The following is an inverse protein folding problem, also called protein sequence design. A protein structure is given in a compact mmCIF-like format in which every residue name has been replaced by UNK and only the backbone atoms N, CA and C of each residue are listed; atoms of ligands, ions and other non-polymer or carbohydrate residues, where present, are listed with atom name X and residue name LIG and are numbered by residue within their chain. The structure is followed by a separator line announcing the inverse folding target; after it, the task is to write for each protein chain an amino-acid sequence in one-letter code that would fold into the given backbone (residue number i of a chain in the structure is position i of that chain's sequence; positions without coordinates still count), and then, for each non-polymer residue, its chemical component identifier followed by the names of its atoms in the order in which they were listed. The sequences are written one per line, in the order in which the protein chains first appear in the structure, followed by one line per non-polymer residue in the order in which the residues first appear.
data_IF_343054445191
#
_entry.id   IF_343054445191
#
_cell.length_a   1.000
_cell.length_b   1.000
_cell.length_c   1.000
_cell.angle_alpha   90.00
_cell.angle_beta   90.00
_cell.angle_gamma   90.00
#
_symmetry.space_group_name_H-M   'P 1'
#
loop_
_entity.id
_entity.type
_entity.pdbx_description
1 polymer ?
#
# COMPACT_ATOMS: atom_id res chain seq x y z
N UNK A 1 10.69 62.82 -6.99
CA UNK A 1 11.38 61.90 -7.78
C UNK A 1 12.90 61.26 -7.65
N UNK A 2 13.08 60.33 -7.01
CA UNK A 2 14.02 59.34 -6.22
C UNK A 2 13.86 57.75 -6.68
N UNK A 3 13.54 57.25 -7.74
CA UNK A 3 13.27 55.52 -7.54
C UNK A 3 14.73 55.05 -6.60
N UNK A 4 13.95 54.09 -4.98
CA UNK A 4 15.01 53.62 -4.80
C UNK A 4 14.22 52.25 -5.15
N UNK A 5 14.05 51.19 -5.98
CA UNK A 5 13.39 50.37 -6.55
C UNK A 5 14.74 49.55 -5.79
N UNK A 6 14.72 49.27 -4.47
CA UNK A 6 15.55 48.18 -3.46
C UNK A 6 14.89 46.90 -4.26
N UNK A 7 15.68 45.84 -5.00
CA UNK A 7 15.31 44.79 -5.35
C UNK A 7 14.98 43.77 -4.07
N UNK A 8 14.24 43.42 -3.73
CA UNK A 8 13.97 42.83 -2.41
C UNK A 8 13.92 41.72 -3.06
N UNK A 9 14.87 40.92 -2.44
CA UNK A 9 15.30 39.04 -2.69
C UNK A 9 14.11 38.30 -2.88
N UNK A 10 13.57 38.60 -1.16
CA UNK A 10 12.11 37.70 -0.94
C UNK A 10 11.15 37.75 -2.31
N UNK A 11 11.01 39.00 -2.76
CA UNK A 11 9.74 39.33 -3.97
C UNK A 11 10.76 38.74 -5.46
N UNK A 12 11.86 38.60 -5.37
CA UNK A 12 12.37 38.27 -6.65
C UNK A 12 12.25 36.42 -6.70
N UNK A 13 12.41 36.30 -5.59
CA UNK A 13 12.17 34.84 -5.23
C UNK A 13 10.51 34.27 -5.48
N UNK A 14 9.72 34.69 -5.12
CA UNK A 14 8.57 34.41 -5.40
C UNK A 14 7.62 34.68 -6.56
N UNK A 15 8.10 35.62 -7.11
CA UNK A 15 7.56 36.27 -8.51
C UNK A 15 8.44 35.29 -9.38
N UNK A 16 9.68 34.64 -8.93
CA UNK A 16 10.26 33.75 -10.08
C UNK A 16 9.63 32.22 -9.67
N UNK A 17 9.49 31.78 -8.70
CA UNK A 17 9.11 30.58 -8.38
C UNK A 17 7.82 30.38 -8.02
N UNK A 18 6.61 31.15 -7.74
CA UNK A 18 5.47 30.92 -7.36
C UNK A 18 4.53 30.26 -9.17
N UNK A 19 5.09 31.48 -10.19
CA UNK A 19 4.43 31.01 -10.98
C UNK A 19 4.78 29.91 -12.27
N UNK A 20 5.97 29.77 -12.21
CA UNK A 20 6.90 28.16 -12.66
C UNK A 20 6.17 27.14 -11.85
N UNK A 21 5.84 27.12 -10.44
CA UNK A 21 4.72 26.12 -9.70
C UNK A 21 3.21 25.70 -9.84
N UNK A 22 2.86 27.31 -9.98
CA UNK A 22 1.48 27.02 -10.84
C UNK A 22 1.02 26.44 -12.12
N UNK A 23 2.20 26.76 -12.97
CA UNK A 23 1.81 26.98 -14.32
C UNK A 23 2.18 25.15 -14.05
N UNK A 24 3.24 24.68 -13.43
CA UNK A 24 3.63 23.39 -13.25
C UNK A 24 1.75 22.55 -12.88
N UNK A 25 1.99 22.61 -12.06
CA UNK A 25 0.52 22.15 -11.36
C UNK A 25 -0.46 22.19 -12.23
N UNK A 26 -0.92 23.03 -12.91
CA UNK A 26 -1.70 23.71 -13.89
C UNK A 26 -1.74 22.63 -14.83
N UNK A 27 -0.80 22.34 -15.20
CA UNK A 27 -0.06 21.78 -16.42
C UNK A 27 -0.45 19.68 -16.49
N UNK A 28 -0.02 19.82 -15.07
CA UNK A 28 -0.21 18.05 -14.25
C UNK A 28 -1.42 17.88 -14.47
N UNK A 29 -2.27 18.53 -13.64
CA UNK A 29 -4.17 18.74 -13.78
C UNK A 29 -4.16 18.19 -14.87
N UNK A 30 -4.25 19.28 -15.82
CA UNK A 30 -4.58 19.03 -17.07
C UNK A 30 -4.10 17.69 -17.94
N UNK A 31 -2.86 17.02 -17.62
CA UNK A 31 -2.50 15.89 -18.30
C UNK A 31 -3.10 14.77 -18.00
N UNK A 32 -3.40 14.63 -16.16
CA UNK A 32 -3.97 13.67 -15.57
C UNK A 32 -5.86 14.28 -16.35
N UNK A 33 -6.80 15.37 -16.70
CA UNK A 33 -7.74 15.39 -16.83
C UNK A 33 -7.86 14.61 -18.71
N UNK A 34 -6.85 14.94 -19.18
CA UNK A 34 -6.48 14.74 -20.49
C UNK A 34 -6.20 13.10 -21.49
N UNK A 35 -4.98 12.93 -20.14
CA UNK A 35 -4.25 11.34 -20.35
C UNK A 35 -4.29 10.35 -19.27
N UNK A 36 -5.53 9.82 -19.12
CA UNK A 36 -5.58 8.72 -18.53
C UNK A 36 -4.78 7.36 -18.18
N UNK A 37 -3.57 7.29 -19.09
CA UNK A 37 -2.55 6.55 -19.70
C UNK A 37 -1.36 6.90 -18.74
N UNK A 38 -0.79 7.67 -18.30
CA UNK A 38 0.70 8.02 -17.43
C UNK A 38 0.31 8.27 -15.89
N UNK A 39 -0.07 7.74 -15.20
CA UNK A 39 -0.34 8.30 -13.74
C UNK A 39 1.42 7.97 -13.42
N UNK A 40 2.54 6.98 -13.01
CA UNK A 40 3.05 6.83 -12.58
C UNK A 40 4.19 7.66 -13.19
N UNK A 41 4.20 8.47 -14.70
CA UNK A 41 4.82 9.59 -14.67
C UNK A 41 4.82 11.14 -14.27
N UNK A 42 3.37 11.54 -14.18
CA UNK A 42 2.80 12.16 -13.45
C UNK A 42 3.54 12.35 -12.31
N UNK A 43 2.99 10.95 -10.97
CA UNK A 43 3.74 11.14 -9.91
C UNK A 43 5.27 11.10 -9.65
N UNK A 44 6.30 10.71 -10.18
CA UNK A 44 7.31 11.18 -10.29
C UNK A 44 7.59 12.44 -10.77
N UNK A 45 7.20 13.29 -11.90
CA UNK A 45 7.35 14.45 -12.26
C UNK A 45 6.45 15.46 -11.08
N UNK A 46 5.54 14.97 -10.56
CA UNK A 46 4.83 16.01 -9.11
C UNK A 46 5.95 16.11 -8.45
N UNK A 47 6.39 14.59 -7.55
CA UNK A 47 7.75 14.39 -6.62
C UNK A 47 8.61 15.08 -7.23
N UNK A 48 9.20 15.35 -7.83
CA UNK A 48 10.58 16.18 -8.71
C UNK A 48 10.23 17.85 -8.48
N UNK A 49 9.09 17.99 -8.95
CA UNK A 49 8.60 19.86 -8.67
C UNK A 49 8.27 20.14 -7.36
N UNK A 50 7.82 19.13 -6.39
CA UNK A 50 6.96 19.41 -4.85
C UNK A 50 8.88 19.33 -4.16
N UNK A 51 9.67 18.15 -4.43
CA UNK A 51 10.93 18.44 -3.79
C UNK A 51 11.54 20.18 -4.46
N UNK A 52 12.01 20.04 -5.51
CA UNK A 52 12.65 21.14 -6.03
C UNK A 52 11.97 22.66 -5.34
N UNK A 53 10.78 22.59 -5.61
CA UNK A 53 9.86 23.99 -5.25
C UNK A 53 10.13 24.22 -3.72
N UNK A 54 10.39 23.30 -2.80
CA UNK A 54 10.57 23.45 -1.49
C UNK A 54 12.37 23.29 -0.89
N UNK A 55 12.87 22.41 -1.33
CA UNK A 55 14.44 22.50 -1.12
C UNK A 55 14.99 23.52 -1.81
N UNK A 56 14.45 24.10 -2.63
CA UNK A 56 15.83 25.14 -3.60
C UNK A 56 15.80 26.51 -2.48
N UNK A 57 15.41 27.13 -1.60
CA UNK A 57 15.20 27.82 -1.18
C UNK A 57 16.07 28.40 -0.16
N UNK A 58 16.41 27.63 0.42
CA UNK A 58 17.95 27.41 0.88
C UNK A 58 19.13 27.62 0.28
N UNK A 59 19.49 27.25 -0.56
CA UNK A 59 20.83 26.83 -1.53
C UNK A 59 20.40 28.42 -2.17
N UNK A 60 19.26 28.79 -2.96
CA UNK A 60 19.30 29.99 -3.28
C UNK A 60 19.39 31.47 -2.36
N UNK A 61 18.86 31.41 -1.04
CA UNK A 61 19.09 32.48 -0.10
C UNK A 61 20.21 32.39 0.30
N UNK A 62 21.44 31.24 0.26
CA UNK A 62 22.59 31.40 0.46
C UNK A 62 23.63 31.56 -0.75
N UNK A 63 23.36 31.44 -1.65
CA UNK A 63 23.74 32.01 -2.82
C UNK A 63 23.65 33.65 -3.20
N UNK A 64 22.30 33.90 -2.94
CA UNK A 64 22.02 35.47 -3.27
C UNK A 64 22.44 36.45 -2.45
N UNK A 65 21.98 35.88 -0.99
CA UNK A 65 21.58 36.91 0.06
C UNK A 65 22.69 36.32 0.91
N UNK A 66 23.99 35.37 1.13
CA UNK A 66 24.66 35.36 1.91
C UNK A 66 24.25 34.54 3.06
N UNK A 67 23.02 34.69 3.70
CA UNK A 67 22.21 33.94 4.79
C UNK A 67 20.90 33.60 4.14
N UNK A 68 20.42 32.31 5.50
CA UNK A 68 18.46 32.56 5.29
C UNK A 68 17.63 33.63 5.06
N UNK A 69 16.57 33.52 4.52
CA UNK A 69 15.64 34.15 4.86
C UNK A 69 15.09 34.15 5.99
N UNK A 70 13.84 34.86 6.54
CA UNK A 70 13.37 34.58 8.18
C UNK A 70 12.10 33.60 7.09
N UNK A 71 12.16 32.58 7.90
CA UNK A 71 11.15 31.20 7.91
C UNK A 71 11.65 30.52 6.81
N UNK A 72 12.95 30.72 6.42
CA UNK A 72 13.58 29.54 4.93
C UNK A 72 13.58 28.10 5.73
N UNK A 73 14.08 28.24 7.06
CA UNK A 73 14.23 26.73 7.60
C UNK A 73 12.74 25.93 7.67
N UNK A 74 12.15 26.47 7.97
CA UNK A 74 10.18 25.89 8.28
C UNK A 74 9.90 25.51 7.24
N UNK A 75 9.91 26.75 5.89
CA UNK A 75 9.24 25.76 4.68
C UNK A 75 10.20 24.55 4.17
N UNK A 76 11.83 24.48 4.14
CA UNK A 76 12.60 23.37 4.07
C UNK A 76 12.11 22.43 4.59
N UNK A 77 11.80 22.24 6.15
CA UNK A 77 11.59 20.98 7.00
C UNK A 77 10.18 20.79 6.27
N UNK A 78 9.15 21.66 5.99
CA UNK A 78 7.92 20.97 5.60
C UNK A 78 8.08 20.78 3.99
N UNK A 79 8.62 21.25 3.26
CA UNK A 79 9.41 20.54 2.08
C UNK A 79 10.02 19.51 1.98
N UNK A 80 11.34 18.58 3.01
CA UNK A 80 11.60 17.31 2.69
C UNK A 80 10.35 16.58 3.86
N UNK A 81 9.70 17.14 4.86
CA UNK A 81 8.37 15.74 5.07
C UNK A 81 7.60 15.59 3.74
N UNK A 82 7.37 16.22 2.64
CA UNK A 82 6.34 16.53 1.79
C UNK A 82 6.85 15.57 1.25
N UNK A 83 7.90 15.91 0.27
CA UNK A 83 8.98 15.14 -0.28
C UNK A 83 9.41 13.80 -0.09
N UNK A 84 9.00 13.18 1.66
CA UNK A 84 9.59 12.16 2.17
C UNK A 84 7.82 11.15 2.01
N UNK A 85 6.84 12.36 1.89
CA UNK A 85 5.45 11.02 2.55
C UNK A 85 5.65 10.89 0.86
N UNK A 86 5.95 11.89 0.04
CA UNK A 86 5.13 11.59 -1.57
C UNK A 86 6.36 10.70 -1.86
N UNK A 87 7.62 10.31 -1.67
CA UNK A 87 8.41 9.01 -1.85
C UNK A 87 8.65 8.29 -1.51
N UNK A 88 7.67 8.18 -0.62
CA UNK A 88 7.14 6.57 0.41
C UNK A 88 5.90 6.08 -0.74
N UNK A 89 5.41 7.16 -1.09
CA UNK A 89 3.98 6.76 -2.01
C UNK A 89 4.08 6.33 -3.20
N UNK A 90 5.57 6.95 -3.83
CA UNK A 90 5.37 6.72 -5.14
C UNK A 90 6.41 5.32 -5.41
N UNK A 91 7.80 5.17 -4.32
CA UNK A 91 8.66 4.75 -4.82
C UNK A 91 8.56 2.99 -4.10
N UNK A 92 9.72 2.45 -4.17
CA UNK A 92 9.27 1.45 -3.22
C UNK A 92 10.29 1.75 -2.02
N UNK A 93 10.54 0.67 -0.62
CA UNK A 93 10.87 1.13 0.63
C UNK A 93 12.14 1.60 0.44
N UNK A 94 13.09 0.67 -0.56
CA UNK A 94 14.22 0.91 -0.27
C UNK A 94 14.67 2.99 -1.36
N UNK A 95 13.99 2.48 -2.59
CA UNK A 95 14.69 3.60 -2.91
C UNK A 95 13.97 5.06 -2.26
N UNK A 96 12.77 4.92 -1.62
CA UNK A 96 12.24 5.81 -0.80
C UNK A 96 13.14 6.44 0.29
N UNK A 97 13.57 5.53 1.12
CA UNK A 97 14.52 5.52 2.09
C UNK A 97 15.60 6.10 2.22
N UNK A 98 15.65 6.00 0.65
CA UNK A 98 17.47 6.53 0.44
C UNK A 98 17.26 7.81 0.07
N UNK A 99 16.39 7.93 -0.95
CA UNK A 99 16.23 9.76 -1.38
C UNK A 99 15.77 10.22 -0.03
N UNK A 100 14.86 9.32 0.79
CA UNK A 100 14.73 10.80 2.36
C UNK A 100 16.58 11.13 3.02
N UNK A 101 17.00 9.81 3.01
CA UNK A 101 18.22 10.08 4.07
C UNK A 101 19.46 11.08 2.99
N UNK A 102 19.32 11.06 1.98
CA UNK A 102 20.26 11.59 0.77
C UNK A 102 19.50 13.12 1.18
N UNK A 103 18.30 13.56 0.77
CA UNK A 103 17.74 14.76 0.99
C UNK A 103 17.63 15.45 2.61
N UNK A 104 17.73 14.91 3.20
CA UNK A 104 17.61 15.00 4.79
C UNK A 104 19.24 14.97 5.45
N UNK A 105 19.98 14.47 4.61
CA UNK A 105 21.28 14.65 4.90
C UNK A 105 22.38 16.19 4.70
N UNK A 106 21.70 16.37 3.10
CA UNK A 106 21.92 17.28 2.53
C UNK A 106 21.57 18.42 2.66
N UNK A 107 20.28 18.22 3.60
CA UNK A 107 19.52 19.57 4.39
C UNK A 107 20.61 20.02 5.51
N UNK A 108 20.48 19.43 6.62
CA UNK A 108 21.20 19.06 7.75
C UNK A 108 22.67 19.52 7.36
N UNK A 109 23.30 18.79 6.31
CA UNK A 109 24.72 19.33 6.15
C UNK A 109 25.03 20.91 5.82
N UNK A 110 24.13 21.41 4.95
CA UNK A 110 24.00 22.46 4.35
C UNK A 110 23.65 24.13 5.86
N UNK A 111 22.76 23.58 6.07
CA UNK A 111 22.07 24.55 7.31
C UNK A 111 23.15 24.28 8.84
N UNK A 112 24.13 23.40 9.19
CA UNK A 112 25.32 23.41 10.05
C UNK A 112 26.32 23.93 9.69
N UNK A 113 26.62 23.81 8.12
CA UNK A 113 27.69 24.55 7.55
C UNK A 113 28.21 25.78 7.52
N UNK A 114 26.08 26.70 7.18
CA UNK A 114 26.12 28.17 7.29
C UNK A 114 26.44 28.63 8.84
N UNK A 115 25.88 27.76 9.90
CA UNK A 115 25.75 27.99 11.11
C UNK A 115 27.54 28.01 11.53
N UNK A 116 28.25 27.51 11.12
CA UNK A 116 29.81 27.06 11.47
C UNK A 116 30.44 28.37 10.76
N UNK A 117 30.04 28.89 9.47
CA UNK A 117 30.38 29.98 9.29
C UNK A 117 30.09 31.33 9.34
N UNK A 118 28.90 31.39 9.61
CA UNK A 118 28.62 32.66 10.84
C UNK A 118 28.45 32.62 11.95
N UNK A 119 29.30 31.73 12.39
CA UNK A 119 29.79 31.66 13.62
C UNK A 119 28.70 31.75 14.60
N UNK A 120 27.16 31.06 14.08
CA UNK A 120 25.46 30.86 14.71
C UNK A 120 26.04 29.75 15.66
N UNK A 121 24.60 29.25 16.02
CA UNK A 121 24.71 28.15 17.61
C UNK A 121 24.32 26.99 16.20
N UNK A 122 25.35 26.50 16.11
CA UNK A 122 25.34 25.30 15.17
C UNK A 122 24.92 24.24 16.08
N UNK A 123 24.88 24.43 17.54
CA UNK A 123 23.95 23.02 18.20
C UNK A 123 23.15 23.29 18.35
N UNK A 124 21.79 24.38 18.53
CA UNK A 124 21.01 24.43 18.80
C UNK A 124 19.84 23.97 17.23
N UNK A 125 20.94 24.54 16.10
CA UNK A 125 20.36 24.16 14.92
C UNK A 125 20.51 22.59 14.51
N UNK A 126 21.92 21.96 14.92
CA UNK A 126 21.42 20.51 15.05
C UNK A 126 20.23 19.83 15.64
N UNK A 127 20.16 20.63 17.17
CA UNK A 127 18.91 20.06 17.94
C UNK A 127 17.68 19.61 17.73
N UNK A 128 17.08 21.04 16.35
CA UNK A 128 16.23 21.09 15.28
C UNK A 128 16.23 20.26 14.95
N UNK A 129 17.25 19.94 14.33
CA UNK A 129 16.90 18.83 12.94
C UNK A 129 16.54 17.18 13.85
N UNK A 130 17.03 17.13 15.07
CA UNK A 130 16.60 15.84 15.65
C UNK A 130 14.99 15.65 15.35
N UNK A 131 13.80 16.63 15.54
CA UNK A 131 12.34 16.59 15.64
C UNK A 131 11.98 15.62 13.96
N UNK A 132 12.70 16.21 13.01
CA UNK A 132 12.25 16.04 11.57
C UNK A 132 13.07 14.56 11.42
N UNK A 133 13.83 14.53 12.03
CA UNK A 133 15.06 13.19 11.84
C UNK A 133 13.72 11.41 12.27
N UNK A 134 13.36 12.49 13.53
CA UNK A 134 12.30 11.27 14.21
C UNK A 134 11.21 10.94 13.30
N UNK A 135 10.95 11.96 13.04
CA UNK A 135 9.47 11.61 12.27
C UNK A 135 9.67 10.90 11.00
N UNK A 136 10.61 11.69 10.10
CA UNK A 136 10.86 10.48 8.73
C UNK A 136 11.29 9.20 9.23
N UNK A 137 12.13 9.26 10.65
CA UNK A 137 12.51 7.45 10.63
C UNK A 137 11.11 6.87 11.22
N UNK A 138 10.19 7.67 11.66
CA UNK A 138 8.66 6.83 11.99
C UNK A 138 8.27 6.77 10.90
N UNK A 139 8.37 7.62 10.07
CA UNK A 139 7.63 7.34 8.62
C UNK A 139 7.83 6.10 8.12
N UNK A 140 8.99 6.14 8.21
CA UNK A 140 9.75 5.10 7.35
C UNK A 140 9.38 3.09 7.71
N UNK A 141 9.47 3.36 9.39
CA UNK A 141 9.16 2.54 10.08
C UNK A 141 7.49 1.96 10.14
N UNK A 142 6.69 2.76 10.09
CA UNK A 142 5.35 2.81 9.77
C UNK A 142 5.40 1.94 8.39
N UNK A 143 5.59 2.30 7.21
CA UNK A 143 5.51 2.54 6.22
C UNK A 143 5.78 0.65 5.87
N UNK A 144 7.15 0.33 6.91
CA UNK A 144 7.89 -0.60 6.49
C UNK A 144 6.59 -1.63 7.10
N UNK A 145 5.88 -1.60 8.25
CA UNK A 145 5.11 -2.17 8.95
C UNK A 145 3.89 -1.96 8.28
N UNK A 146 3.71 -1.44 7.45
CA UNK A 146 2.23 -1.20 6.69
C UNK A 146 2.67 -2.46 5.28
N UNK A 147 3.19 -2.46 5.01
CA UNK A 147 3.75 -3.62 3.99
C UNK A 147 3.74 -4.89 4.40
N UNK A 148 4.33 -5.32 5.50
CA UNK A 148 4.84 -6.39 6.34
C UNK A 148 3.33 -6.77 7.16
N UNK A 149 2.52 -5.90 7.22
CA UNK A 149 1.04 -6.16 7.90
C UNK A 149 0.13 -6.51 6.90
N UNK A 150 -0.33 -6.25 5.45
CA UNK A 150 -0.21 -6.36 4.13
C UNK A 150 -0.04 -7.71 3.77
N UNK A 151 1.02 -8.33 3.52
CA UNK A 151 1.36 -8.95 3.25
C UNK A 151 1.46 -9.87 4.16
N UNK A 152 1.45 -10.46 5.44
CA UNK A 152 0.80 -10.98 6.51
C UNK A 152 -0.64 -11.50 6.14
N UNK A 153 -1.09 -10.56 6.11
CA UNK A 153 -2.49 -10.81 6.08
C UNK A 153 -3.11 -11.66 5.21
N UNK A 154 -2.59 -11.22 3.62
CA UNK A 154 -2.71 -11.98 2.95
C UNK A 154 -2.05 -12.88 2.94
N UNK A 155 -0.86 -13.75 2.94
CA UNK A 155 -0.57 -15.24 3.40
C UNK A 155 -1.30 -16.05 4.59
N UNK A 156 -2.27 -15.42 5.55
CA UNK A 156 -2.97 -15.96 5.94
C UNK A 156 -4.34 -16.11 6.06
N UNK A 157 -4.62 -15.50 4.76
CA UNK A 157 -6.10 -15.78 4.01
C UNK A 157 -5.67 -16.64 2.87
N UNK A 158 -4.47 -16.82 2.42
CA UNK A 158 -3.98 -17.72 1.21
C UNK A 158 -4.33 -19.04 2.53
N UNK A 159 -3.16 -19.01 3.32
CA UNK A 159 -3.71 -20.23 4.34
C UNK A 159 -5.09 -21.02 4.91
N UNK A 160 -5.71 -19.59 5.54
CA UNK A 160 -6.78 -20.23 5.54
C UNK A 160 -7.70 -20.67 4.56
N UNK A 161 -7.75 -20.90 3.62
CA UNK A 161 -8.30 -21.09 2.07
C UNK A 161 -8.03 -23.00 1.99
N UNK A 162 -6.65 -22.27 2.13
CA UNK A 162 -5.89 -23.74 1.76
C UNK A 162 -6.19 -24.65 3.08
N UNK A 163 -6.31 -24.16 3.93
CA UNK A 163 -6.70 -25.29 5.24
C UNK A 163 -8.33 -25.81 5.63
N UNK A 164 -9.05 -25.18 4.38
CA UNK A 164 -10.92 -24.99 4.59
C UNK A 164 -11.25 -25.81 3.27
N UNK A 165 -9.98 -25.83 1.99
CA UNK A 165 -10.33 -26.10 1.18
C UNK A 165 -9.72 -27.70 0.59
N UNK A 166 -10.47 -28.61 0.06
CA UNK A 166 -10.22 -29.69 -0.69
C UNK A 166 -9.07 -29.44 -1.94
N UNK A 167 -7.80 -29.58 -1.92
CA UNK A 167 -7.35 -29.38 -2.95
C UNK A 167 -7.73 -30.36 -4.42
N UNK A 168 -8.09 -31.55 -4.31
CA UNK A 168 -8.04 -32.17 -5.64
C UNK A 168 -9.55 -31.61 -6.46
N UNK A 169 -10.52 -31.23 -5.61
CA UNK A 169 -12.02 -30.81 -5.71
C UNK A 169 -12.35 -29.59 -5.94
N UNK A 170 -11.75 -28.50 -5.06
CA UNK A 170 -12.06 -26.78 -4.88
C UNK A 170 -13.39 -26.87 -3.75
N UNK A 171 -13.82 -27.98 -3.51
CA UNK A 171 -15.18 -27.66 -2.27
C UNK A 171 -14.37 -27.29 -1.08
N UNK A 172 -15.03 -26.90 0.12
CA UNK A 172 -14.67 -26.96 1.31
C UNK A 172 -14.33 -28.41 1.62
N UNK A 173 -13.24 -28.22 2.07
CA UNK A 173 -12.45 -29.75 3.11
C UNK A 173 -13.35 -30.25 5.11
N UNK A 174 -13.60 -31.14 5.26
CA UNK A 174 -14.06 -31.54 6.63
C UNK A 174 -14.27 -30.46 7.32
N UNK A 175 -12.52 -29.89 7.36
CA UNK A 175 -12.70 -28.69 8.50
C UNK A 175 -13.19 -27.39 8.30
N UNK A 176 -13.58 -27.57 6.60
CA UNK A 176 -14.29 -26.13 6.17
C UNK A 176 -15.82 -26.83 6.51
N UNK A 177 -16.14 -27.60 6.22
CA UNK A 177 -17.50 -28.36 6.85
C UNK A 177 -17.89 -27.86 8.20
N UNK A 178 -17.00 -28.32 8.56
CA UNK A 178 -17.19 -28.27 10.25
C UNK A 178 -17.09 -27.51 10.95
N UNK A 179 -16.78 -25.95 10.31
CA UNK A 179 -16.86 -24.50 10.74
C UNK A 179 -18.32 -23.67 9.86
N UNK A 180 -18.77 -24.51 8.99
CA UNK A 180 -19.86 -23.94 8.30
C UNK A 180 -20.68 -23.96 9.55
N UNK A 181 -21.17 -25.79 9.35
CA UNK A 181 -21.56 -26.44 10.21
C UNK A 181 -22.02 -25.56 11.88
N UNK A 182 -20.65 -25.31 12.68
CA UNK A 182 -20.54 -24.53 13.51
C UNK A 182 -21.48 -23.21 13.29
N UNK A 183 -20.75 -22.69 12.71
CA UNK A 183 -22.06 -21.37 12.53
C UNK A 183 -23.61 -21.04 12.34
N UNK A 184 -23.99 -22.07 11.37
CA UNK A 184 -25.33 -22.58 11.51
C UNK A 184 -25.75 -22.58 12.69
N UNK A 185 -25.09 -23.38 13.51
CA UNK A 185 -25.26 -23.62 14.71
C UNK A 185 -25.73 -23.08 15.78
N UNK A 186 -24.46 -21.66 15.88
CA UNK A 186 -24.30 -20.80 16.36
C UNK A 186 -25.58 -19.37 16.41
N UNK A 187 -25.72 -19.67 14.61
CA UNK A 187 -27.30 -18.48 14.58
C UNK A 187 -28.43 -18.86 14.96
N UNK A 188 -28.35 -20.18 15.57
CA UNK A 188 -29.82 -20.90 15.79
C UNK A 188 -30.55 -21.06 13.82
N UNK A 189 -29.95 -21.21 12.79
CA UNK A 189 -30.31 -21.20 11.59
C UNK A 189 -30.47 -22.88 11.30
N UNK A 190 -31.91 -22.96 10.53
CA UNK A 190 -32.06 -24.24 10.46
C UNK A 190 -31.67 -24.64 9.00
N UNK A 191 -31.03 -25.88 8.97
CA UNK A 191 -30.24 -26.47 7.97
C UNK A 191 -30.76 -27.90 7.73
N UNK A 192 -30.34 -28.30 6.22
CA UNK A 192 -30.64 -29.55 6.30
C UNK A 192 -29.11 -30.02 5.56
N UNK A 193 -28.86 -31.44 6.01
CA UNK A 193 -27.58 -32.24 5.90
C UNK A 193 -28.05 -33.35 4.90
N UNK A 194 -27.10 -33.37 3.57
CA UNK A 194 -27.29 -34.64 2.87
C UNK A 194 -25.66 -35.52 2.56
N UNK A 195 -25.34 -36.67 2.99
CA UNK A 195 -24.41 -37.33 2.66
C UNK A 195 -24.21 -38.17 1.66
N UNK A 196 -23.07 -38.07 0.72
CA UNK A 196 -22.96 -38.75 -0.28
C UNK A 196 -21.98 -39.54 -0.48
N UNK A 197 -21.68 -40.89 -1.05
CA UNK A 197 -20.90 -41.91 -0.95
C UNK A 197 -20.62 -42.45 -2.28
N UNK A 198 -19.43 -42.34 -3.16
CA UNK A 198 -19.35 -42.49 -4.54
C UNK A 198 -19.19 -44.49 -3.94
N UNK A 199 -20.21 -45.16 -4.79
CA UNK A 199 -20.03 -46.21 -4.43
C UNK A 199 -19.21 -47.17 -5.36
N UNK A 200 -18.40 -48.25 -4.76
CA UNK A 200 -17.62 -49.07 -5.39
C UNK A 200 -16.13 -48.04 -5.97
N UNK A 201 -16.16 -47.08 -5.23
CA UNK A 201 -14.97 -46.16 -5.43
C UNK A 201 -13.63 -46.88 -5.69
N UNK A 202 -13.72 -47.70 -4.38
CA UNK A 202 -11.92 -48.39 -4.46
C UNK A 202 -12.31 -49.38 -5.74
N UNK A 203 -13.12 -50.24 -5.84
CA UNK A 203 -13.05 -51.13 -7.51
C UNK A 203 -12.54 -50.03 -8.78
N UNK A 204 -13.30 -48.74 -8.93
CA UNK A 204 -12.58 -48.19 -9.81
C UNK A 204 -11.57 -48.12 -9.95
N UNK A 205 -10.86 -47.55 -8.33
CA UNK A 205 -9.42 -47.05 -8.56
C UNK A 205 -8.46 -48.51 -8.87
N UNK A 206 -8.80 -49.83 -8.46
CA UNK A 206 -8.46 -50.77 -8.62
C UNK A 206 -8.52 -51.67 -10.10
N UNK A 207 -9.18 -50.89 -10.95
CA UNK A 207 -9.02 -51.27 -12.19
C UNK A 207 -8.56 -50.54 -13.06
N UNK A 208 -8.73 -49.33 -13.08
CA UNK A 208 -8.61 -47.91 -13.71
C UNK A 208 -7.62 -46.76 -13.43
N UNK A 209 -6.77 -47.76 -12.06
CA UNK A 209 -6.01 -46.17 -11.15
C UNK A 209 -6.38 -44.79 -10.60
N UNK A 210 -5.90 -45.01 -9.72
CA UNK A 210 -5.94 -43.53 -8.78
C UNK A 210 -6.32 -42.48 -9.71
N UNK A 211 -5.99 -41.93 -10.72
CA UNK A 211 -6.15 -40.71 -11.76
C UNK A 211 -7.36 -40.82 -12.34
N UNK A 212 -7.97 -41.88 -12.03
CA UNK A 212 -9.21 -42.11 -12.92
C UNK A 212 -10.26 -42.09 -11.99
N UNK A 213 -10.07 -42.43 -10.43
CA UNK A 213 -10.77 -41.95 -9.45
C UNK A 213 -10.87 -40.75 -9.46
N UNK A 214 -9.59 -39.78 -8.99
CA UNK A 214 -9.40 -38.24 -9.31
C UNK A 214 -10.12 -37.48 -9.79
N UNK A 215 -10.74 -38.00 -11.25
CA UNK A 215 -10.98 -37.61 -12.40
C UNK A 215 -12.71 -37.84 -11.65
N UNK A 216 -13.12 -38.66 -11.46
CA UNK A 216 -14.92 -38.91 -11.19
C UNK A 216 -15.13 -37.50 -9.65
N UNK A 217 -13.70 -37.38 -8.90
CA UNK A 217 -14.24 -36.75 -7.74
C UNK A 217 -14.50 -35.19 -8.32
N UNK A 218 -13.72 -34.72 -9.18
CA UNK A 218 -13.76 -33.76 -10.06
C UNK A 218 -14.66 -33.30 -10.55
N UNK A 219 -15.36 -34.36 -11.38
CA UNK A 219 -16.75 -34.11 -12.09
C UNK A 219 -17.79 -34.02 -11.03
N UNK A 220 -17.80 -34.75 -9.84
CA UNK A 220 -18.66 -34.52 -9.04
C UNK A 220 -18.36 -33.45 -8.31
N UNK A 221 -17.42 -32.95 -7.69
CA UNK A 221 -17.33 -31.80 -7.34
C UNK A 221 -17.99 -30.41 -8.20
N UNK A 222 -17.70 -30.72 -9.56
CA UNK A 222 -18.10 -29.83 -10.51
C UNK A 222 -20.13 -29.55 -10.19
N UNK A 223 -20.44 -31.13 -10.09
CA UNK A 223 -21.67 -30.98 -10.26
C UNK A 223 -22.46 -30.52 -8.87
N UNK A 224 -21.78 -30.69 -7.67
CA UNK A 224 -22.20 -30.12 -6.49
C UNK A 224 -21.93 -28.70 -6.35
N UNK A 225 -21.06 -28.21 -6.54
CA UNK A 225 -20.72 -26.41 -6.76
C UNK A 225 -21.86 -25.84 -6.91
N UNK A 226 -23.19 -26.36 -7.62
CA UNK A 226 -24.41 -26.00 -7.43
C UNK A 226 -24.92 -25.32 -6.53
N UNK A 227 -24.70 -26.20 -5.39
CA UNK A 227 -25.21 -26.49 -3.85
C UNK A 227 -25.32 -24.88 -3.03
N UNK A 228 -25.81 -25.21 -2.17
CA UNK A 228 -25.50 -23.89 -0.78
C UNK A 228 -24.04 -23.91 -0.38
N UNK A 229 -24.03 -25.05 -0.13
CA UNK A 229 -22.38 -25.45 0.49
C UNK A 229 -22.42 -26.93 0.29
N UNK A 230 -21.00 -26.90 -0.30
CA UNK A 230 -20.39 -28.44 -0.91
C UNK A 230 -19.13 -28.63 -0.37
N UNK A 231 -19.00 -29.66 0.51
CA UNK A 231 -17.95 -30.31 1.31
C UNK A 231 -17.48 -32.00 0.98
N UNK A 232 -15.96 -31.79 0.26
CA UNK A 232 -16.00 -33.42 0.69
C UNK A 232 -15.73 -33.81 1.82
N UNK A 233 -16.15 -34.24 2.62
CA UNK A 233 -15.86 -35.28 3.70
C UNK A 233 -14.78 -35.84 4.12
N UNK A 234 -14.96 -36.87 3.22
CA UNK A 234 -14.00 -37.82 3.37
C UNK A 234 -12.95 -38.17 1.75
N UNK A 235 -12.59 -39.34 2.03
CA UNK A 235 -11.72 -39.41 0.62
C UNK A 235 -13.16 -39.44 -0.69
N UNK A 236 -14.07 -40.27 -0.04
CA UNK A 236 -14.81 -40.37 -1.57
C UNK A 236 -16.21 -39.92 -0.87
N UNK A 237 -16.49 -39.48 0.03
CA UNK A 237 -17.83 -38.67 1.21
C UNK A 237 -17.86 -37.63 0.67
N UNK A 238 -18.75 -37.09 0.39
CA UNK A 238 -19.62 -35.50 0.22
C UNK A 238 -20.21 -35.04 1.09
N UNK A 239 -20.36 -33.70 1.43
CA UNK A 239 -21.68 -33.48 2.27
C UNK A 239 -22.13 -32.26 2.06
N UNK A 240 -23.47 -32.06 2.16
CA UNK A 240 -24.24 -30.96 1.14
C UNK A 240 -25.20 -30.48 2.16
N UNK A 241 -24.65 -29.33 2.81
CA UNK A 241 -25.22 -28.11 3.35
C UNK A 241 -26.38 -27.41 2.81
N UNK A 242 -27.71 -27.32 2.81
CA UNK A 242 -28.35 -26.19 2.52
C UNK A 242 -29.52 -25.57 3.65
N UNK A 243 -29.47 -24.51 3.79
CA UNK A 243 -30.32 -23.72 4.45
C UNK A 243 -31.45 -23.99 4.10
N UNK A 244 -32.59 -23.92 5.53
CA UNK A 244 -33.89 -24.29 5.22
C UNK A 244 -34.86 -23.40 4.11
N UNK A 245 -34.15 -22.00 4.83
CA UNK A 245 -34.77 -21.08 3.54
C UNK A 245 -34.86 -21.39 2.28
N UNK A 246 -34.03 -21.92 1.71
CA UNK A 246 -33.48 -22.24 0.23
C UNK A 246 -34.72 -23.10 -0.65
N UNK A 247 -34.63 -24.29 0.27
CA UNK A 247 -35.92 -25.33 0.10
C UNK A 247 -37.14 -24.71 -0.63
N UNK A 248 -37.98 -23.42 -0.47
CA UNK A 248 -38.91 -23.03 -0.44
C UNK A 248 -38.89 -22.10 -1.73
N UNK A 249 -37.89 -22.00 -2.57
CA UNK A 249 -37.96 -20.80 -3.73
C UNK A 249 -37.51 -21.74 -4.80
N UNK A 250 -38.11 -22.62 -4.76
CA UNK A 250 -37.99 -23.55 -6.13
C UNK A 250 -39.54 -24.02 -6.92
N UNK A 251 -40.66 -23.35 -6.77
CA UNK A 251 -41.74 -23.63 -7.50
C UNK A 251 -41.74 -22.94 -8.84
#
# INVERSE_FOLDING_TARGET
MQAATSRDPERLYFLVTQPLIALFCAGALLTVFLRAGHLVRLERLALIVVTFATTSRLPFDLILLGRPAPGAEAQMIIGLLMSAVLGFLTMGLRSATTFVMVLYALHATLLVQHELRSGGPWMTTLGTQLAPGTLLTLLAALFHFRIGYVQASHDRDALHTLAVTDPLTGLLNRRGGERALNALTAEQRPYLLAVADVDDFKRLNDGHGHAAGDHVLRVLAGGLQRADTAVRWGGEEFLIITEQSALHRRD
#
